data_IF_365553235277
#
_entry.id   IF_365553235277
#
_cell.length_a   1.000
_cell.length_b   1.000
_cell.length_c   1.000
_cell.angle_alpha   90.00
_cell.angle_beta   90.00
_cell.angle_gamma   90.00
#
_symmetry.space_group_name_H-M   'P 1'
#
loop_
_entity.id
_entity.type
_entity.pdbx_description
1 polymer ?
#
# COMPACT_ATOMS: atom_id res chain seq x y z
N UNK A 1 -8.55 -52.32 26.25
CA UNK A 1 -7.80 -51.22 26.02
C UNK A 1 -7.84 -50.14 25.32
N UNK A 2 -8.37 -48.73 25.37
CA UNK A 2 -8.77 -47.51 24.55
C UNK A 2 -7.15 -46.90 24.38
N UNK A 3 -6.62 -46.84 23.11
CA UNK A 3 -5.63 -45.84 22.49
C UNK A 3 -5.77 -44.47 22.79
N UNK A 4 -4.97 -43.74 23.55
CA UNK A 4 -4.75 -42.14 23.64
C UNK A 4 -4.95 -42.01 22.85
N UNK A 5 -5.53 -40.45 22.51
CA UNK A 5 -5.69 -39.95 21.17
C UNK A 5 -4.72 -39.27 21.62
N UNK A 6 -3.39 -38.68 20.77
CA UNK A 6 -2.94 -38.01 20.57
C UNK A 6 -3.06 -36.65 20.48
N UNK A 7 -3.37 -35.70 21.11
CA UNK A 7 -3.84 -34.25 20.81
C UNK A 7 -2.93 -34.04 20.16
N UNK A 8 -2.33 -33.65 19.20
CA UNK A 8 -0.62 -33.01 19.09
C UNK A 8 -1.34 -31.50 18.79
N UNK A 9 -0.40 -30.71 19.26
CA UNK A 9 -1.14 -28.95 18.92
C UNK A 9 -0.22 -28.73 18.34
N UNK A 10 -1.05 -28.85 16.59
CA UNK A 10 -0.29 -28.40 15.48
C UNK A 10 -1.13 -27.02 15.28
N UNK A 11 -0.56 -26.11 16.28
CA UNK A 11 -0.29 -24.88 16.02
C UNK A 11 0.68 -24.43 15.38
N UNK A 12 0.90 -24.10 13.93
CA UNK A 12 2.00 -23.77 13.30
C UNK A 12 1.67 -22.40 13.10
N UNK A 13 2.16 -21.48 13.80
CA UNK A 13 2.27 -20.31 14.38
C UNK A 13 2.51 -19.51 13.47
N UNK A 14 1.25 -18.74 12.73
CA UNK A 14 1.37 -18.10 11.79
C UNK A 14 2.08 -17.01 11.59
N UNK A 15 2.94 -16.96 11.22
CA UNK A 15 4.64 -15.77 10.75
C UNK A 15 3.70 -14.67 10.41
N UNK A 16 3.76 -13.93 11.21
CA UNK A 16 3.91 -12.45 11.62
C UNK A 16 4.77 -11.85 10.89
N UNK A 17 4.09 -11.67 9.35
CA UNK A 17 5.11 -11.54 8.03
C UNK A 17 5.57 -9.47 8.55
N UNK A 18 5.18 -8.54 9.40
CA UNK A 18 5.20 -7.48 9.59
C UNK A 18 5.34 -7.19 11.04
N UNK A 19 5.79 -8.06 11.82
CA UNK A 19 6.37 -8.30 13.08
C UNK A 19 8.11 -8.51 13.19
N UNK A 20 8.45 -7.66 13.62
CA UNK A 20 10.04 -8.09 14.17
C UNK A 20 10.01 -8.84 15.47
N UNK A 21 10.97 -9.71 15.59
CA UNK A 21 11.03 -10.70 16.74
C UNK A 21 11.89 -9.67 17.72
N UNK A 22 12.57 -8.84 17.10
CA UNK A 22 12.79 -7.82 18.39
C UNK A 22 12.91 -6.36 17.65
N UNK A 23 12.85 -5.35 18.93
CA UNK A 23 12.51 -4.13 18.41
C UNK A 23 14.01 -3.62 17.51
N UNK A 24 13.69 -3.03 16.37
CA UNK A 24 15.11 -2.50 15.82
C UNK A 24 15.67 -3.71 14.66
N UNK A 25 14.99 -5.01 14.78
CA UNK A 25 15.30 -5.84 13.61
C UNK A 25 14.48 -5.77 12.45
N UNK A 26 15.13 -6.28 11.17
CA UNK A 26 14.51 -5.93 9.97
C UNK A 26 13.32 -7.08 10.33
N UNK A 27 11.85 -6.82 9.80
CA UNK A 27 10.99 -8.02 9.25
C UNK A 27 11.07 -8.92 8.60
N UNK A 28 10.59 -9.89 8.44
CA UNK A 28 10.46 -10.95 7.69
C UNK A 28 9.95 -10.15 5.99
N UNK A 29 9.13 -9.14 6.12
CA UNK A 29 8.25 -8.41 4.99
C UNK A 29 9.79 -7.50 4.90
N UNK A 30 10.72 -6.69 5.50
CA UNK A 30 11.69 -6.13 5.22
C UNK A 30 12.93 -7.04 4.53
N UNK A 31 13.07 -8.44 4.80
CA UNK A 31 13.61 -9.25 4.34
C UNK A 31 13.41 -9.19 3.20
N UNK A 32 12.12 -9.99 2.67
CA UNK A 32 11.55 -9.66 1.22
C UNK A 32 11.84 -9.26 0.45
N UNK A 33 11.36 -7.67 0.95
CA UNK A 33 11.38 -6.33 -0.01
C UNK A 33 12.77 -6.59 -0.24
N UNK A 34 14.16 -6.52 0.37
CA UNK A 34 15.47 -6.26 0.06
C UNK A 34 15.99 -7.60 -0.79
N UNK A 35 15.33 -8.62 -0.56
CA UNK A 35 15.95 -9.40 -1.74
C UNK A 35 15.06 -9.50 -3.07
N UNK A 36 13.71 -9.19 -2.87
CA UNK A 36 13.22 -8.44 -4.45
C UNK A 36 13.82 -7.52 -5.05
N UNK A 37 14.27 -6.50 -4.10
CA UNK A 37 14.95 -5.12 -4.92
C UNK A 37 16.50 -6.01 -5.41
N UNK A 38 17.14 -7.17 -4.91
CA UNK A 38 18.11 -7.83 -5.81
C UNK A 38 17.88 -9.29 -6.49
N UNK A 39 16.73 -9.53 -6.56
CA UNK A 39 16.28 -10.54 -7.30
C UNK A 39 15.21 -10.87 -8.02
N UNK A 40 14.37 -9.58 -7.81
CA UNK A 40 13.01 -9.46 -8.17
C UNK A 40 13.27 -9.74 -10.13
N UNK A 41 13.92 -8.90 -11.00
CA UNK A 41 14.15 -9.13 -12.46
C UNK A 41 14.69 -10.45 -12.29
N UNK A 42 15.24 -11.57 -11.87
CA UNK A 42 15.51 -12.90 -12.35
C UNK A 42 14.36 -13.58 -11.91
N UNK A 43 13.41 -13.38 -10.49
CA UNK A 43 12.50 -14.17 -9.83
C UNK A 43 11.26 -14.20 -10.76
N UNK A 44 11.29 -12.83 -11.78
CA UNK A 44 10.08 -12.98 -12.61
C UNK A 44 10.05 -13.49 -14.31
N UNK A 45 11.73 -13.85 -14.79
CA UNK A 45 11.78 -14.24 -15.88
C UNK A 45 12.11 -15.57 -15.59
N UNK A 46 12.50 -15.85 -14.55
CA UNK A 46 12.79 -17.60 -14.14
C UNK A 46 11.98 -18.61 -14.47
N UNK A 47 12.08 -19.73 -15.04
CA UNK A 47 12.00 -20.66 -14.80
C UNK A 47 11.78 -21.69 -13.19
N UNK A 48 12.85 -21.35 -12.57
CA UNK A 48 13.46 -22.09 -11.03
C UNK A 48 13.35 -21.18 -10.40
N UNK A 49 11.36 -20.47 -10.00
CA UNK A 49 10.86 -19.90 -8.95
C UNK A 49 11.53 -20.54 -8.18
N UNK A 50 11.14 -22.25 -7.88
CA UNK A 50 10.80 -22.56 -6.54
C UNK A 50 12.75 -22.68 -6.15
N UNK A 51 13.55 -22.75 -6.30
CA UNK A 51 14.83 -22.33 -6.18
C UNK A 51 15.35 -21.35 -5.62
N UNK A 52 14.65 -20.16 -5.84
CA UNK A 52 15.05 -18.52 -5.71
C UNK A 52 13.87 -18.27 -4.25
N UNK A 53 13.04 -19.15 -4.20
CA UNK A 53 12.58 -18.98 -2.94
C UNK A 53 12.51 -19.71 -1.70
N UNK A 54 13.88 -20.98 -2.32
CA UNK A 54 14.22 -22.03 -1.20
C UNK A 54 15.67 -20.93 -0.73
N UNK A 55 16.59 -20.10 -1.95
CA UNK A 55 17.37 -19.28 -1.43
C UNK A 55 17.18 -18.58 -0.11
N UNK A 56 15.52 -18.16 -0.48
CA UNK A 56 15.30 -16.67 0.20
C UNK A 56 14.50 -17.17 1.76
N UNK A 57 14.04 -18.84 1.77
CA UNK A 57 13.68 -19.35 3.01
C UNK A 57 15.25 -19.59 3.66
N UNK A 58 16.56 -20.15 3.33
CA UNK A 58 17.77 -20.04 3.95
C UNK A 58 18.28 -18.74 4.04
N UNK A 59 18.10 -17.49 3.92
CA UNK A 59 18.32 -16.04 4.06
C UNK A 59 17.69 -15.77 5.27
N UNK A 60 16.27 -16.14 5.20
CA UNK A 60 15.31 -15.70 6.26
C UNK A 60 15.95 -16.51 7.41
N UNK A 61 16.01 -17.84 7.24
CA UNK A 61 16.35 -18.97 8.06
C UNK A 61 18.09 -18.56 9.08
N UNK A 62 18.72 -17.93 8.06
CA UNK A 62 19.60 -17.19 8.91
C UNK A 62 19.57 -15.86 9.70
N UNK A 63 18.94 -15.13 9.56
CA UNK A 63 18.43 -13.75 9.78
C UNK A 63 17.54 -14.30 11.75
N UNK A 64 17.48 -15.77 11.25
CA UNK A 64 16.77 -16.28 12.84
C UNK A 64 15.12 -16.22 13.06
N UNK A 65 14.97 -15.40 11.60
CA UNK A 65 13.09 -16.16 10.95
C UNK A 65 13.36 -17.44 11.00
N UNK A 66 12.48 -18.45 11.80
CA UNK A 66 12.59 -19.69 11.49
C UNK A 66 10.95 -20.24 11.16
N UNK A 67 10.19 -21.16 10.63
CA UNK A 67 9.49 -22.11 10.69
C UNK A 67 8.77 -21.40 9.42
N UNK A 68 9.22 -20.42 8.58
CA UNK A 68 8.95 -20.33 6.95
C UNK A 68 8.91 -21.42 6.05
N UNK A 69 7.69 -21.72 5.47
CA UNK A 69 7.63 -22.36 4.79
C UNK A 69 7.83 -22.29 3.40
N UNK A 70 8.10 -22.98 2.69
CA UNK A 70 8.10 -22.30 0.84
C UNK A 70 6.89 -21.83 0.21
N UNK A 71 5.91 -22.64 0.91
CA UNK A 71 4.27 -22.42 0.95
C UNK A 71 3.80 -21.01 1.57
N UNK A 72 4.58 -20.59 2.53
CA UNK A 72 3.90 -19.71 2.99
C UNK A 72 4.66 -17.91 1.93
N UNK A 73 5.71 -18.49 2.42
CA UNK A 73 6.68 -17.59 1.08
C UNK A 73 5.38 -17.41 -0.66
N UNK A 74 5.22 -17.71 -0.91
CA UNK A 74 4.55 -18.05 -2.40
C UNK A 74 2.97 -17.68 -1.79
N UNK A 75 2.45 -18.22 -1.06
CA UNK A 75 1.31 -17.52 -0.42
C UNK A 75 1.20 -15.87 -0.19
N UNK A 76 2.02 -15.69 0.51
CA UNK A 76 2.74 -13.71 0.98
C UNK A 76 2.91 -13.20 -0.25
N UNK A 77 3.74 -13.73 -1.34
CA UNK A 77 3.78 -13.16 -2.95
C UNK A 77 2.83 -13.35 -3.64
N UNK A 78 2.01 -14.13 -3.66
CA UNK A 78 0.88 -13.97 -4.27
C UNK A 78 -0.19 -12.94 -3.62
N UNK A 79 -0.59 -12.56 -2.48
CA UNK A 79 -1.03 -12.20 -1.85
C UNK A 79 -0.70 -10.72 -2.16
N UNK A 80 0.44 -10.51 -1.95
CA UNK A 80 1.36 -9.17 -2.51
C UNK A 80 0.58 -8.59 -3.39
N UNK A 81 1.29 -9.51 -4.89
CA UNK A 81 0.50 -9.74 -5.83
C UNK A 81 -0.75 -9.26 -6.52
N UNK A 82 -1.34 -9.91 -5.67
CA UNK A 82 -2.64 -9.59 -5.93
C UNK A 82 -3.28 -8.33 -5.50
N UNK A 83 -2.77 -7.80 -4.19
CA UNK A 83 -3.32 -6.73 -3.75
C UNK A 83 -2.59 -5.31 -3.97
N UNK A 84 -1.57 -5.55 -4.86
CA UNK A 84 -1.11 -4.51 -5.88
C UNK A 84 -1.57 -3.92 -6.90
N UNK A 85 -1.86 -5.53 -7.82
CA UNK A 85 -2.63 -5.29 -8.86
C UNK A 85 -3.98 -4.59 -8.77
N UNK A 86 -4.91 -4.73 -7.48
CA UNK A 86 -6.34 -4.59 -7.64
C UNK A 86 -6.30 -2.97 -6.88
N UNK A 87 -4.91 -2.57 -6.34
CA UNK A 87 -5.19 -1.14 -5.98
C UNK A 87 -4.59 -0.44 -7.68
N UNK A 88 -3.69 -1.20 -8.01
CA UNK A 88 -3.46 -0.43 -9.32
C UNK A 88 -4.43 -0.66 -10.20
N UNK A 89 -5.36 -1.28 -10.33
CA UNK A 89 -6.64 -1.11 -10.89
C UNK A 89 -7.61 0.19 -10.52
N UNK A 90 -7.20 0.41 -9.19
CA UNK A 90 -8.30 1.61 -8.76
C UNK A 90 -9.44 0.63 -7.70
N UNK A 91 -9.23 -0.44 -7.51
CA UNK A 91 -9.78 -1.12 -6.33
C UNK A 91 -9.36 -0.41 -4.73
N UNK A 92 -9.88 -1.24 -4.21
CA UNK A 92 -9.63 -0.67 -2.70
C UNK A 92 -8.90 -2.10 -1.77
N UNK A 93 -7.84 -1.59 -1.76
CA UNK A 93 -6.72 -2.77 -1.09
C UNK A 93 -6.83 -2.51 0.47
N UNK A 94 -7.48 -3.14 1.54
CA UNK A 94 -7.36 -3.02 2.70
C UNK A 94 -5.85 -4.17 3.43
N UNK A 95 -5.21 -4.22 2.98
CA UNK A 95 -3.82 -5.10 3.19
C UNK A 95 -2.83 -4.24 3.55
N UNK A 96 -2.67 -4.05 4.64
CA UNK A 96 -2.01 -2.92 5.59
C UNK A 96 -0.49 -2.77 5.08
N UNK A 97 0.16 -4.23 4.37
CA UNK A 97 1.06 -4.73 4.06
C UNK A 97 1.21 -4.11 2.87
N UNK A 98 0.48 -4.35 1.84
CA UNK A 98 0.70 -4.02 0.50
C UNK A 98 0.72 -2.09 0.35
N UNK A 99 -0.38 -1.95 1.26
CA UNK A 99 -0.55 -0.22 1.34
C UNK A 99 1.03 0.60 1.79
N UNK A 100 1.45 -0.39 2.73
CA UNK A 100 2.69 0.20 3.40
C UNK A 100 3.88 0.17 2.19
N UNK A 101 4.07 -0.99 1.40
CA UNK A 101 5.09 -1.06 0.87
C UNK A 101 4.69 -0.76 -0.84
N UNK A 102 3.66 -0.84 -1.05
CA UNK A 102 2.96 -0.17 -2.56
C UNK A 102 3.93 0.07 -3.62
N UNK A 103 4.76 1.17 -3.59
CA UNK A 103 5.43 1.64 -4.36
C UNK A 103 6.21 0.90 -5.00
N UNK A 104 6.75 0.36 -3.96
CA UNK A 104 8.11 -0.93 -4.02
C UNK A 104 7.92 -2.11 -4.76
N UNK A 105 6.64 -2.31 -4.49
CA UNK A 105 6.09 -3.60 -4.56
C UNK A 105 5.37 -3.63 -6.04
N UNK A 106 5.10 -2.92 -6.67
CA UNK A 106 4.59 -2.30 -7.98
C UNK A 106 5.78 -2.58 -8.37
N UNK A 107 7.02 -1.43 -8.62
CA UNK A 107 8.25 -1.82 -9.25
C UNK A 107 8.25 -3.03 -9.41
N UNK A 108 8.46 -4.17 -8.23
CA UNK A 108 9.16 -5.26 -8.23
C UNK A 108 8.69 -6.31 -9.04
N UNK A 109 7.61 -6.45 -8.61
CA UNK A 109 6.51 -7.51 -9.22
C UNK A 109 6.24 -7.55 -10.54
N UNK A 110 5.68 -6.35 -10.55
CA UNK A 110 5.31 -6.06 -12.41
C UNK A 110 6.52 -5.44 -12.85
N UNK A 111 6.53 -5.74 -14.54
CA UNK A 111 7.10 -5.21 -15.14
C UNK A 111 6.26 -3.59 -15.80
N UNK A 112 7.13 -3.16 -16.91
CA UNK A 112 6.64 -1.68 -17.23
C UNK A 112 5.29 -1.80 -17.99
N UNK A 113 4.67 -3.13 -18.60
CA UNK A 113 4.05 -3.58 -19.36
C UNK A 113 2.78 -3.69 -18.65
N UNK A 114 2.83 -4.59 -17.92
CA UNK A 114 2.01 -5.06 -16.77
C UNK A 114 1.28 -3.50 -16.06
N UNK A 115 2.34 -3.08 -15.82
CA UNK A 115 1.92 -1.58 -14.81
C UNK A 115 1.02 -0.38 -15.90
N UNK A 116 1.63 -0.57 -17.39
CA UNK A 116 0.65 0.63 -18.30
C UNK A 116 -0.54 -0.10 -18.50
N UNK A 117 -0.79 -1.64 -18.42
CA UNK A 117 -2.12 -2.14 -18.64
C UNK A 117 -2.95 -1.42 -17.49
N UNK A 118 -2.46 -2.06 -16.07
CA UNK A 118 -3.07 -1.72 -14.80
C UNK A 118 -3.24 -0.31 -15.00
N UNK A 119 -2.75 0.65 -15.42
CA UNK A 119 -3.36 2.24 -15.59
C UNK A 119 -4.63 2.38 -16.14
N UNK A 120 -4.08 1.60 -17.53
CA UNK A 120 -5.06 1.49 -18.37
C UNK A 120 -6.86 0.71 -18.19
N UNK A 121 -6.49 0.10 -17.58
CA UNK A 121 -8.23 -0.75 -16.79
C UNK A 121 -8.32 0.24 -15.76
N UNK A 122 -7.72 0.86 -14.81
CA UNK A 122 -8.12 2.33 -13.58
C UNK A 122 -8.64 3.08 -14.65
N UNK A 123 -7.82 3.66 -15.61
CA UNK A 123 -8.90 4.72 -16.43
C UNK A 123 -9.72 4.28 -16.92
N UNK A 124 -9.88 3.18 -17.39
CA UNK A 124 -11.44 2.74 -18.05
C UNK A 124 -12.40 1.94 -16.91
N UNK A 125 -12.11 1.87 -16.11
CA UNK A 125 -13.08 2.01 -14.71
C UNK A 125 -13.62 3.22 -13.55
N UNK A 126 -13.11 4.53 -13.97
CA UNK A 126 -13.04 5.82 -14.03
C UNK A 126 -14.23 6.03 -14.61
N UNK A 127 -14.14 5.95 -15.86
CA UNK A 127 -14.75 6.18 -17.03
C UNK A 127 -16.08 5.20 -17.09
N UNK A 128 -16.19 4.12 -16.54
CA UNK A 128 -17.90 3.28 -16.51
C UNK A 128 -18.36 3.70 -15.65
N UNK A 129 -17.69 4.08 -14.79
CA UNK A 129 -18.71 4.78 -13.30
C UNK A 129 -19.15 6.25 -13.69
N UNK A 130 -18.55 6.72 -14.89
CA UNK A 130 -18.98 8.43 -15.13
C UNK A 130 -20.32 8.25 -16.43
N UNK A 131 -20.49 6.67 -16.73
CA UNK A 131 -21.26 6.41 -17.92
C UNK A 131 -22.70 5.98 -16.99
N UNK A 132 -23.04 5.38 -16.50
CA UNK A 132 -23.64 4.36 -15.88
C UNK A 132 -24.44 4.82 -14.41
N UNK A 133 -24.65 6.30 -14.62
CA UNK A 133 -25.58 6.57 -13.84
C UNK A 133 -25.67 8.37 -13.21
N UNK A 134 -26.68 8.60 -14.19
CA UNK A 134 -28.27 9.68 -13.32
C UNK A 134 -27.71 11.60 -13.34
N UNK A 135 -28.08 12.33 -14.06
CA UNK A 135 -28.55 13.24 -13.74
C UNK A 135 -29.03 13.44 -12.12
N UNK A 136 -28.13 13.91 -11.11
CA UNK A 136 -28.63 13.99 -9.93
C UNK A 136 -27.47 15.12 -9.49
N UNK A 137 -28.25 16.30 -8.89
CA UNK A 137 -27.40 17.48 -8.58
C UNK A 137 -26.44 17.66 -8.13
N UNK A 138 -25.96 18.89 -8.57
CA UNK A 138 -24.22 19.40 -8.55
C UNK A 138 -24.22 19.23 -6.64
N UNK A 139 -23.72 18.07 -6.26
CA UNK A 139 -22.74 17.77 -5.06
C UNK A 139 -21.60 17.72 -5.32
N UNK A 140 -20.13 18.78 -4.49
CA UNK A 140 -19.12 18.44 -5.03
C UNK A 140 -19.09 17.34 -4.78
N UNK A 141 -17.64 17.03 -6.12
CA UNK A 141 -16.48 16.37 -5.42
C UNK A 141 -15.72 16.15 -4.47
N UNK A 142 -16.24 15.56 -3.20
CA UNK A 142 -15.29 15.55 -2.08
C UNK A 142 -14.10 14.74 -2.71
N UNK A 143 -13.55 15.43 -3.21
CA UNK A 143 -11.66 13.76 -3.40
C UNK A 143 -10.78 14.07 -2.56
N UNK A 144 -10.64 13.15 -1.81
CA UNK A 144 -9.96 12.65 -0.69
C UNK A 144 -8.63 13.07 -0.62
N UNK A 145 -7.61 12.98 -1.85
CA UNK A 145 -6.45 14.09 -1.68
C UNK A 145 -6.72 15.47 -1.86
N UNK A 146 -6.27 15.66 -0.98
CA UNK A 146 -6.47 17.68 -1.04
C UNK A 146 -5.16 17.77 -2.25
N UNK A 147 -5.38 18.41 -3.33
CA UNK A 147 -4.28 18.57 -4.48
C UNK A 147 -3.21 19.56 -3.47
N UNK A 148 -2.01 19.43 -3.66
CA UNK A 148 -0.89 19.84 -2.85
C UNK A 148 -1.11 21.06 -3.27
N UNK A 149 -1.69 21.54 -4.49
CA UNK A 149 -1.95 23.03 -4.90
C UNK A 149 -2.80 23.65 -4.11
N UNK A 150 -4.08 22.48 -3.65
CA UNK A 150 -5.25 23.15 -2.75
C UNK A 150 -4.82 23.23 -1.30
N UNK A 151 -3.75 22.39 -0.72
CA UNK A 151 -3.29 22.25 0.41
C UNK A 151 -2.41 24.04 0.72
N UNK A 152 -1.39 24.54 -0.35
CA UNK A 152 -0.55 25.29 -0.50
C UNK A 152 -1.69 26.45 -0.47
N UNK A 153 -2.42 26.78 -1.00
CA UNK A 153 -3.47 27.78 -1.14
C UNK A 153 -3.90 28.00 -0.04
N UNK A 154 -4.72 26.59 0.82
CA UNK A 154 -5.46 26.84 2.09
C UNK A 154 -3.99 27.46 2.60
N UNK A 155 -2.87 26.89 2.90
CA UNK A 155 -1.86 27.70 3.80
C UNK A 155 -1.33 29.00 3.75
N UNK A 156 -1.46 29.62 2.31
CA UNK A 156 -0.98 30.56 2.23
C UNK A 156 -2.00 31.58 2.43
N UNK A 157 -3.59 31.43 2.24
CA UNK A 157 -4.81 32.07 3.01
C UNK A 157 -4.82 32.74 4.48
N UNK A 158 -4.60 31.11 5.14
CA UNK A 158 -4.26 31.24 6.85
C UNK A 158 -3.20 32.47 6.72
N UNK A 159 -1.99 32.00 6.26
CA UNK A 159 -0.80 32.77 6.84
C UNK A 159 -1.27 34.30 6.25
N UNK A 160 -1.69 34.55 5.23
CA UNK A 160 -2.18 36.34 4.72
C UNK A 160 -2.99 36.71 6.27
N UNK A 161 -4.19 35.86 6.21
CA UNK A 161 -5.10 36.36 7.57
C UNK A 161 -4.37 36.51 8.78
N UNK A 162 -3.36 36.11 9.21
CA UNK A 162 -2.93 35.79 10.41
C UNK A 162 -1.69 36.90 10.60
N UNK A 163 -1.03 37.02 9.15
CA UNK A 163 -0.25 38.82 8.85
C UNK A 163 -1.39 40.12 9.24
N UNK A 164 -2.27 39.94 8.71
CA UNK A 164 -3.22 41.20 8.76
C UNK A 164 -3.92 41.04 10.03
N UNK A 165 -4.31 39.92 10.51
CA UNK A 165 -4.89 40.17 12.32
C UNK A 165 -3.43 40.48 13.29
N UNK A 166 -2.31 40.54 13.15
CA UNK A 166 -1.32 41.19 13.75
C UNK A 166 -0.98 42.30 13.27
N UNK A 167 -1.60 42.71 12.27
CA UNK A 167 -1.73 44.18 11.86
C UNK A 167 -3.03 44.86 12.48
N UNK A 168 -3.50 44.48 13.09
CA UNK A 168 -4.87 44.89 13.65
C UNK A 168 -5.81 45.45 12.57
N UNK A 169 -5.95 44.60 11.54
CA UNK A 169 -7.69 44.42 10.70
C UNK A 169 -8.50 43.66 11.46
N UNK A 170 -9.60 44.26 11.30
CA UNK A 170 -10.71 43.51 11.84
C UNK A 170 -11.14 42.08 11.19
N UNK A 171 -11.19 41.29 12.21
CA UNK A 171 -11.98 40.24 11.75
C UNK A 171 -13.05 40.06 10.31
N UNK A 172 -13.95 41.15 10.16
CA UNK A 172 -14.62 41.11 9.19
C UNK A 172 -14.05 41.70 7.89
N UNK A 173 -13.23 42.29 8.05
CA UNK A 173 -12.86 43.05 6.97
C UNK A 173 -11.68 41.90 6.33
N UNK A 174 -11.19 40.91 7.58
CA UNK A 174 -9.83 40.03 6.81
C UNK A 174 -11.04 38.40 6.25
N UNK A 175 -12.21 38.19 6.65
CA UNK A 175 -12.83 37.24 5.91
C UNK A 175 -13.95 37.89 4.57
N UNK A 176 -13.97 39.06 4.10
CA UNK A 176 -14.30 39.78 3.05
C UNK A 176 -13.12 39.67 1.98
N UNK A 177 -11.82 40.24 2.44
CA UNK A 177 -10.70 39.97 1.41
C UNK A 177 -10.40 38.53 0.87
N UNK A 178 -10.22 37.69 2.19
CA UNK A 178 -9.76 36.29 2.14
C UNK A 178 -10.68 34.96 2.62
N UNK A 179 -11.90 34.99 1.63
CA UNK A 179 -12.89 34.11 1.76
C UNK A 179 -12.27 32.83 2.05
N UNK A 180 -12.07 31.87 3.29
CA UNK A 180 -12.38 30.26 3.53
C UNK A 180 -13.57 29.91 3.14
N UNK A 181 -13.62 29.00 2.29
CA UNK A 181 -14.61 28.32 2.03
C UNK A 181 -15.11 27.50 2.86
N UNK A 182 -15.92 27.25 3.81
CA UNK A 182 -16.10 26.32 4.51
C UNK A 182 -16.58 26.08 4.00
N UNK A 183 -16.34 24.18 4.32
CA UNK A 183 -16.97 23.17 3.88
C UNK A 183 -17.87 22.53 5.31
#
# INVERSE_FOLDING_TARGET
MRRPKRTTPHVVSRIRWTTSASPGEPTPMDRLMSWLERHGEEFRMSKRKIELLEQLGEEMAASGIYGLTMSSIRSQLSRLKKGVQMRAEGGKCASTDVNRYYDRLLVLLFDEDERIEMRERAAEQVSEVKDRGVDSAKLPIFDPVLDTMEIRRRFELLSARQGLQQQGVDRETIDSFLPLRRE
#
